data_IF_694005330193
#
_entry.id   IF_694005330193
#
_cell.length_a   1.000
_cell.length_b   1.000
_cell.length_c   1.000
_cell.angle_alpha   90.00
_cell.angle_beta   90.00
_cell.angle_gamma   90.00
#
_symmetry.space_group_name_H-M   'P 1'
#
loop_
_entity.id
_entity.type
_entity.pdbx_description
1 polymer ?
#
# COMPACT_ATOMS: atom_id res chain seq x y z
N UNK A 1 1.36 16.09 16.38
CA UNK A 1 2.51 15.62 15.65
C UNK A 1 2.53 15.53 13.96
N UNK A 2 3.31 15.99 13.03
CA UNK A 2 3.24 15.90 12.09
C UNK A 2 4.30 14.40 12.18
N UNK A 3 3.47 13.55 11.52
CA UNK A 3 3.80 12.13 11.18
C UNK A 3 4.96 12.08 10.39
N UNK A 4 5.79 11.81 10.52
CA UNK A 4 7.25 11.64 8.99
C UNK A 4 7.06 10.34 8.55
N UNK A 5 6.12 9.69 8.75
CA UNK A 5 5.99 8.39 8.24
C UNK A 5 4.59 7.84 8.36
N UNK A 6 3.80 6.78 7.52
CA UNK A 6 2.47 6.30 7.10
C UNK A 6 2.33 5.21 6.74
N UNK A 7 1.41 3.91 7.23
CA UNK A 7 1.59 2.84 6.76
C UNK A 7 0.69 2.76 5.49
N UNK A 8 0.56 2.48 4.72
CA UNK A 8 -0.51 2.34 3.27
C UNK A 8 -0.79 0.88 3.24
N UNK A 9 -2.02 0.89 2.76
CA UNK A 9 -2.70 -0.59 2.66
C UNK A 9 -3.28 -0.94 1.12
N UNK A 10 -3.01 -1.74 1.09
CA UNK A 10 -4.07 -2.02 -0.79
C UNK A 10 -4.05 -3.63 -0.73
N UNK A 11 -4.85 -3.82 -1.74
CA UNK A 11 -4.91 -5.37 -2.29
C UNK A 11 -4.23 -5.44 -3.52
N UNK A 12 -3.46 -6.50 -3.56
CA UNK A 12 -3.29 -6.86 -4.79
C UNK A 12 -3.11 -8.14 -4.96
N UNK A 13 -3.38 -8.85 -6.04
CA UNK A 13 -2.83 -10.33 -6.23
C UNK A 13 -1.34 -10.30 -6.75
N UNK A 14 -1.04 -10.88 -5.77
CA UNK A 14 0.54 -12.41 -5.92
C UNK A 14 0.88 -13.46 -6.61
N UNK A 15 2.00 -13.79 -6.92
CA UNK A 15 2.14 -14.91 -7.77
C UNK A 15 3.71 -15.72 -7.24
N UNK A 16 4.27 -14.28 -6.18
CA UNK A 16 5.62 -14.78 -5.43
C UNK A 16 5.84 -13.63 -4.46
N UNK A 17 5.81 -14.23 -3.37
CA UNK A 17 6.43 -13.21 -2.61
C UNK A 17 7.35 -12.08 -2.34
N UNK A 18 8.58 -12.95 -3.31
CA UNK A 18 9.44 -12.39 -3.75
C UNK A 18 8.98 -11.18 -4.44
N UNK A 19 8.32 -11.01 -4.93
CA UNK A 19 7.69 -9.60 -5.49
C UNK A 19 7.46 -8.47 -4.29
N UNK A 20 7.20 -8.97 -3.20
CA UNK A 20 7.46 -7.89 -2.14
C UNK A 20 8.37 -6.68 -2.17
N UNK A 21 7.75 -5.45 -1.84
CA UNK A 21 8.83 -4.30 -1.74
C UNK A 21 9.53 -4.49 -0.39
N UNK A 22 11.13 -4.12 -0.34
CA UNK A 22 11.51 -4.19 1.14
C UNK A 22 10.67 -3.18 2.44
N UNK A 23 9.55 -2.27 2.11
CA UNK A 23 8.86 -1.72 3.10
C UNK A 23 7.53 -2.54 2.52
N UNK A 24 7.50 -3.75 1.95
CA UNK A 24 6.06 -3.91 2.56
C UNK A 24 5.90 -5.25 3.45
N UNK A 25 4.75 -5.66 4.15
CA UNK A 25 4.47 -7.05 4.43
C UNK A 25 2.90 -7.36 3.73
N UNK A 26 2.55 -8.34 3.83
CA UNK A 26 1.36 -9.28 3.81
C UNK A 26 1.33 -9.36 5.54
N UNK A 27 -0.46 -8.39 5.23
CA UNK A 27 -1.14 -8.50 6.18
C UNK A 27 -2.09 -9.63 6.75
N UNK A 28 -2.76 -9.74 5.93
CA UNK A 28 -4.16 -10.76 5.33
C UNK A 28 -3.64 -11.21 3.77
N UNK A 29 -4.00 -12.62 4.21
CA UNK A 29 -4.39 -13.37 2.87
C UNK A 29 -5.85 -13.52 2.59
N UNK A 30 -5.97 -12.39 1.50
CA UNK A 30 -7.48 -12.66 1.29
C UNK A 30 -8.39 -13.89 1.06
N UNK A 31 -7.69 -14.34 -0.32
CA UNK A 31 -8.20 -15.61 -1.15
C UNK A 31 -6.84 -15.97 -1.69
N UNK A 32 -6.95 -17.34 -1.38
CA UNK A 32 -5.76 -18.38 -2.15
C UNK A 32 -6.57 -19.00 -3.15
N UNK A 33 -5.83 -19.05 -4.65
CA UNK A 33 -6.37 -19.61 -5.72
C UNK A 33 -5.30 -20.49 -6.30
N UNK A 34 -4.51 -20.82 -5.16
CA UNK A 34 -3.48 -22.04 -5.55
C UNK A 34 -2.17 -21.44 -6.44
N UNK A 35 -2.48 -22.46 -8.20
CA UNK A 35 -1.38 -21.78 -8.92
C UNK A 35 -2.00 -20.36 -9.86
N UNK A 36 -3.14 -20.08 -9.67
CA UNK A 36 -3.51 -18.75 -10.24
C UNK A 36 -3.30 -17.31 -9.53
N UNK A 37 -2.18 -17.53 -8.18
CA UNK A 37 -2.48 -16.36 -7.24
C UNK A 37 -2.94 -16.59 -6.30
N UNK A 38 -2.40 -15.32 -5.18
CA UNK A 38 -2.75 -15.51 -3.69
C UNK A 38 -3.33 -13.77 -3.65
N UNK A 39 -4.68 -13.54 -3.55
CA UNK A 39 -5.26 -12.14 -3.03
C UNK A 39 -4.76 -11.90 -1.65
N UNK A 40 -4.06 -10.65 -1.34
CA UNK A 40 -3.49 -10.50 -0.48
C UNK A 40 -3.76 -9.09 0.22
N UNK A 41 -4.00 -8.77 1.43
CA UNK A 41 -3.48 -7.48 1.97
C UNK A 41 -2.16 -6.63 2.15
N UNK A 42 -1.78 -5.78 1.61
CA UNK A 42 -0.57 -5.64 1.67
C UNK A 42 -0.40 -4.34 2.49
N UNK A 43 0.45 -4.26 3.46
CA UNK A 43 0.65 -2.82 4.19
C UNK A 43 2.40 -2.68 4.02
N UNK A 44 2.57 -1.10 3.62
CA UNK A 44 3.56 -0.60 2.79
C UNK A 44 4.11 0.46 3.91
N UNK A 45 5.06 0.78 4.80
CA UNK A 45 5.29 1.67 5.02
C UNK A 45 6.33 2.85 4.60
N UNK A 46 5.67 3.82 4.45
CA UNK A 46 6.16 5.24 3.89
C UNK A 46 6.41 6.06 4.86
N UNK A 47 8.17 7.02 4.45
CA UNK A 47 8.42 7.69 5.46
C UNK A 47 8.53 9.11 3.92
N UNK A 48 8.68 10.00 4.93
CA UNK A 48 9.31 11.42 4.28
C UNK A 48 10.53 11.02 3.86
N UNK A 49 10.69 12.05 2.47
CA UNK A 49 12.79 11.67 2.22
C UNK A 49 13.07 12.98 3.12
N UNK A 50 12.87 13.91 3.09
CA UNK A 50 13.59 14.79 4.38
C UNK A 50 13.16 14.25 5.92
N UNK A 51 12.90 13.69 6.33
CA UNK A 51 12.55 12.98 7.86
C UNK A 51 11.83 14.18 8.59
N UNK A 52 11.10 14.75 7.93
CA UNK A 52 10.45 15.91 8.60
C UNK A 52 8.44 16.05 8.22
N UNK A 53 8.35 16.14 6.74
CA UNK A 53 6.81 16.78 6.11
C UNK A 53 6.89 15.96 4.87
N UNK A 54 5.77 15.42 4.64
CA UNK A 54 5.42 15.06 3.20
C UNK A 54 4.96 16.47 2.22
N UNK A 55 5.74 16.32 1.04
CA UNK A 55 4.90 17.19 -0.07
C UNK A 55 3.70 16.17 -0.56
N UNK A 56 2.80 16.98 -1.04
CA UNK A 56 1.92 16.32 -1.20
C UNK A 56 2.32 15.72 -2.94
N UNK A 57 3.17 16.29 -3.75
CA UNK A 57 3.90 15.58 -4.89
C UNK A 57 4.26 14.19 -4.55
N UNK A 58 5.29 14.32 -2.77
CA UNK A 58 6.18 12.95 -2.67
C UNK A 58 5.02 11.74 -2.66
N UNK A 59 3.78 12.00 -1.83
CA UNK A 59 2.52 11.11 -1.39
C UNK A 59 1.89 10.43 -2.77
N UNK A 60 1.45 11.35 -3.86
CA UNK A 60 1.21 10.84 -4.91
C UNK A 60 2.18 10.24 -5.49
N UNK A 61 3.61 10.56 -5.57
CA UNK A 61 4.77 9.76 -6.26
C UNK A 61 4.97 8.51 -5.83
N UNK A 62 4.89 8.12 -4.24
CA UNK A 62 5.35 7.24 -3.86
C UNK A 62 4.10 6.22 -3.85
N UNK A 63 3.11 6.58 -3.33
CA UNK A 63 1.94 5.79 -3.55
C UNK A 63 1.64 5.16 -5.52
N UNK A 64 1.90 6.25 -6.09
CA UNK A 64 2.37 5.31 -7.36
C UNK A 64 3.45 4.42 -7.77
N UNK A 65 4.27 4.86 -7.10
CA UNK A 65 5.46 3.80 -6.85
C UNK A 65 5.12 2.65 -6.40
N UNK A 66 4.40 2.49 -5.14
CA UNK A 66 3.87 1.33 -4.71
C UNK A 66 2.85 0.20 -5.40
N UNK A 67 1.93 1.04 -5.98
CA UNK A 67 1.05 0.12 -6.81
C UNK A 67 1.77 0.07 -8.49
N UNK A 68 3.05 0.74 -8.32
CA UNK A 68 3.54 -0.11 -10.15
C UNK A 68 4.07 -1.21 -10.27
N UNK A 69 3.28 -1.66 -11.07
CA UNK A 69 3.67 -3.29 -11.77
C UNK A 69 2.89 -3.79 -10.79
N UNK A 70 2.10 -3.64 -9.60
CA UNK A 70 1.35 -5.06 -9.08
C UNK A 70 0.01 -5.18 -9.70
N UNK A 71 -0.41 -6.11 -9.52
CA UNK A 71 -1.69 -7.02 -10.16
C UNK A 71 -3.17 -6.18 -9.29
N UNK A 72 -3.31 -5.17 -9.80
CA UNK A 72 -4.82 -5.12 -8.38
C UNK A 72 -6.02 -5.24 -9.12
N UNK A 73 -5.95 -6.38 -9.65
CA UNK A 73 -7.48 -6.78 -10.57
C UNK A 73 -7.94 -5.92 -11.23
N UNK A 74 -9.27 -5.27 -10.81
CA UNK A 74 -10.10 -4.23 -11.82
C UNK A 74 -9.75 -3.12 -11.25
N UNK A 75 -9.11 -3.04 -10.43
CA UNK A 75 -8.31 -1.31 -10.00
C UNK A 75 -7.86 -0.72 -10.63
N UNK A 76 -8.09 0.04 -11.60
CA UNK A 76 -7.26 0.49 -12.60
C UNK A 76 -6.92 2.33 -12.51
N UNK A 77 -7.46 2.87 -11.39
CA UNK A 77 -7.32 4.08 -11.00
C UNK A 77 -6.99 4.95 -9.81
N UNK A 78 -6.29 5.71 -9.49
CA UNK A 78 -6.63 5.72 -8.32
C UNK A 78 -7.68 7.29 -7.84
N UNK A 79 -8.34 6.17 -6.29
CA UNK A 79 -9.26 6.91 -5.77
C UNK A 79 -9.37 8.02 -4.57
N UNK A 80 -8.42 7.43 -4.17
CA UNK A 80 -8.25 8.59 -2.58
C UNK A 80 -7.32 7.68 -2.05
N UNK A 81 -7.42 8.08 -0.42
CA UNK A 81 -6.74 7.42 0.74
C UNK A 81 -8.17 7.91 2.24
N UNK A 82 -8.63 6.67 2.27
CA UNK A 82 -9.57 6.41 3.19
C UNK A 82 -8.53 5.88 4.59
N UNK A 83 -8.80 7.20 5.47
CA UNK A 83 -8.31 6.63 7.14
C UNK A 83 -8.48 5.18 7.95
N UNK A 84 -7.46 4.25 8.39
CA UNK A 84 -8.25 3.19 8.83
C UNK A 84 -7.83 3.52 10.70
N UNK A 85 -8.33 2.39 11.39
CA UNK A 85 -7.81 2.12 12.23
C UNK A 85 -6.60 2.31 12.65
N UNK A 86 -5.98 2.52 13.53
CA UNK A 86 -4.03 2.49 13.65
C UNK A 86 -3.57 1.73 14.43
N UNK A 87 -2.44 1.15 13.46
CA UNK A 87 -1.55 0.68 14.06
C UNK A 87 -0.38 1.66 15.25
N UNK A 88 -0.07 1.02 15.98
CA UNK A 88 0.71 1.59 17.46
C UNK A 88 1.33 3.33 17.32
N UNK A 89 1.84 2.76 16.11
CA UNK A 89 3.13 4.12 16.35
C UNK A 89 2.35 5.14 14.72
N UNK A 90 2.02 4.95 14.27
CA UNK A 90 2.10 5.59 12.99
C UNK A 90 0.80 5.94 11.95
N UNK A 91 0.19 6.89 11.60
CA UNK A 91 -1.64 6.52 10.79
C UNK A 91 -1.50 5.51 9.67
N UNK A 92 -2.65 5.25 9.32
CA UNK A 92 -3.31 4.16 8.17
C UNK A 92 -3.85 4.83 7.68
N UNK A 93 -3.48 4.31 6.30
CA UNK A 93 -4.53 4.78 5.11
C UNK A 93 -5.00 3.83 4.22
N UNK A 94 -6.26 2.83 3.90
CA UNK A 94 -6.50 2.51 2.69
C UNK A 94 -6.19 3.15 1.37
N UNK A 95 -5.28 2.91 0.72
CA UNK A 95 -5.46 3.58 -0.65
C UNK A 95 -6.83 3.00 -1.47
N UNK A 96 -7.73 3.33 -1.71
CA UNK A 96 -8.46 3.23 -2.81
C UNK A 96 -8.05 3.25 -4.40
N UNK A 97 -8.69 2.57 -4.78
CA UNK A 97 -8.48 2.24 -6.61
C UNK A 97 -9.66 2.41 -6.64
N UNK A 98 -10.03 2.57 -8.54
CA UNK A 98 -11.39 2.66 -8.89
C UNK A 98 -11.06 1.52 -9.96
N UNK A 99 -12.46 1.41 -10.47
CA UNK A 99 -12.62 0.22 -11.48
C UNK A 99 -13.02 1.17 -12.86
#
# INVERSE_FOLDING_TARGET
>A
MNSTAFYCVYEAFIYDSKKLFANEMIVEVIEDYGQEGILVEICAFIKSDNGECFTMSEILMKLHQQVHGKDLGDSIYFEGLEKADSMKDFPVYYLRCGS
#
